data_IF_589884498374
#
_entry.id   IF_589884498374
#
_cell.length_a   1.000
_cell.length_b   1.000
_cell.length_c   1.000
_cell.angle_alpha   90.00
_cell.angle_beta   90.00
_cell.angle_gamma   90.00
#
_symmetry.space_group_name_H-M   'P 1'
#
loop_
_entity.id
_entity.type
_entity.pdbx_description
1 polymer ?
#
# COMPACT_ATOMS: atom_id res chain seq x y z
N UNK A 1 18.32 23.20 -13.01
CA UNK A 1 18.78 21.75 -12.55
C UNK A 1 19.16 21.08 -13.95
N UNK A 2 20.51 20.95 -14.10
CA UNK A 2 21.25 19.48 -15.22
C UNK A 2 20.55 18.22 -15.28
N UNK A 3 19.96 18.27 -16.28
CA UNK A 3 19.26 17.08 -16.88
C UNK A 3 20.28 16.08 -15.71
N UNK A 4 19.80 15.01 -14.96
CA UNK A 4 20.05 13.87 -14.85
C UNK A 4 20.42 12.71 -15.71
N UNK A 5 21.37 12.53 -16.18
CA UNK A 5 21.42 11.36 -17.11
C UNK A 5 21.21 9.95 -16.83
N UNK A 6 19.99 9.37 -17.76
CA UNK A 6 19.15 8.23 -17.63
C UNK A 6 19.50 7.17 -16.88
N UNK A 7 20.69 7.12 -17.21
CA UNK A 7 21.85 5.80 -16.55
C UNK A 7 21.68 5.85 -15.18
N UNK A 8 22.75 7.27 -14.78
CA UNK A 8 22.66 7.72 -13.46
C UNK A 8 21.31 7.84 -13.07
N UNK A 9 20.69 8.06 -13.03
CA UNK A 9 19.19 8.41 -12.56
C UNK A 9 18.88 7.04 -12.45
N UNK A 10 18.85 6.04 -12.92
CA UNK A 10 18.13 4.25 -13.06
C UNK A 10 19.30 3.42 -11.85
N UNK A 11 20.10 3.53 -12.17
CA UNK A 11 21.12 3.17 -10.50
C UNK A 11 21.25 3.47 -9.41
N UNK A 12 20.80 5.31 -9.40
CA UNK A 12 20.52 5.82 -8.05
C UNK A 12 19.19 5.54 -7.41
N UNK A 13 18.06 5.45 -8.40
CA UNK A 13 16.82 4.95 -8.13
C UNK A 13 16.69 3.45 -7.46
N UNK A 14 17.78 2.54 -8.22
CA UNK A 14 17.76 1.16 -7.69
C UNK A 14 18.49 1.26 -5.84
N UNK A 15 19.55 2.00 -6.19
CA UNK A 15 20.19 1.75 -4.61
C UNK A 15 19.44 2.45 -3.57
N UNK A 16 18.83 3.59 -3.92
CA UNK A 16 17.62 4.09 -3.22
C UNK A 16 16.99 3.07 -2.59
N UNK A 17 15.96 2.43 -3.58
CA UNK A 17 15.06 1.67 -3.58
C UNK A 17 15.37 1.05 -2.64
N UNK A 18 16.31 0.27 -3.15
CA UNK A 18 17.05 -1.27 -2.10
C UNK A 18 17.28 -0.95 -0.62
N UNK A 19 18.32 0.23 -0.25
CA UNK A 19 17.92 0.95 1.29
C UNK A 19 16.84 1.37 1.92
N UNK A 20 15.38 1.97 0.86
CA UNK A 20 14.27 2.06 1.41
C UNK A 20 13.84 0.70 1.64
N UNK A 21 13.64 0.17 0.89
CA UNK A 21 12.91 -1.45 1.18
C UNK A 21 13.79 -2.02 2.82
N UNK A 22 15.30 -2.12 2.94
CA UNK A 22 16.08 -2.72 3.64
C UNK A 22 15.52 -1.95 4.74
N UNK A 23 15.87 -0.68 5.17
CA UNK A 23 15.04 0.01 6.16
C UNK A 23 13.67 0.14 6.76
N UNK A 24 12.79 -0.21 6.01
CA UNK A 24 10.89 -0.97 5.64
C UNK A 24 10.70 0.95 5.73
N UNK A 25 11.15 1.72 4.86
CA UNK A 25 11.24 2.96 4.72
C UNK A 25 9.50 3.70 5.12
N UNK A 26 8.71 3.23 4.78
CA UNK A 26 6.83 2.78 5.15
C UNK A 26 6.57 2.87 6.95
N UNK A 27 7.52 1.94 6.99
CA UNK A 27 7.43 1.82 8.89
C UNK A 27 8.39 3.01 9.49
N UNK A 28 9.10 3.93 9.19
CA UNK A 28 9.59 5.02 9.63
C UNK A 28 9.42 5.97 10.30
N UNK A 29 10.15 6.07 11.69
CA UNK A 29 9.44 7.52 12.40
C UNK A 29 9.68 8.58 11.77
N UNK A 30 9.35 9.83 11.61
CA UNK A 30 10.06 11.36 10.83
C UNK A 30 11.27 11.60 11.23
N UNK A 31 11.58 10.91 12.37
CA UNK A 31 13.07 11.36 12.96
C UNK A 31 14.20 10.61 12.02
N UNK A 32 13.69 9.03 12.13
CA UNK A 32 14.57 8.12 11.53
C UNK A 32 14.73 8.14 9.81
N UNK A 33 13.23 8.74 9.15
CA UNK A 33 13.56 9.24 7.78
C UNK A 33 14.58 10.46 8.06
N UNK A 34 14.36 11.27 8.78
CA UNK A 34 15.29 12.37 8.39
C UNK A 34 16.84 12.38 8.24
N UNK A 35 17.45 11.21 9.30
CA UNK A 35 18.35 10.58 9.67
C UNK A 35 18.82 9.93 8.22
N UNK A 36 17.58 9.40 7.28
CA UNK A 36 18.06 8.43 6.10
C UNK A 36 18.32 9.11 5.17
N UNK A 37 17.63 10.27 5.36
CA UNK A 37 17.81 11.30 3.88
C UNK A 37 19.23 11.83 4.45
N UNK A 38 19.70 12.03 5.43
CA UNK A 38 21.47 12.86 5.37
C UNK A 38 22.59 11.41 5.19
N UNK A 39 22.13 10.32 5.67
CA UNK A 39 22.48 8.88 5.41
C UNK A 39 22.68 9.08 3.75
N UNK A 40 21.48 9.29 2.78
CA UNK A 40 21.77 9.19 1.32
C UNK A 40 22.21 9.81 0.86
N UNK A 41 22.55 11.24 1.27
CA UNK A 41 23.24 12.36 0.40
C UNK A 41 24.73 12.17 0.37
N UNK A 42 25.14 11.46 1.78
CA UNK A 42 26.76 11.06 2.06
C UNK A 42 27.46 9.68 1.55
N UNK A 43 26.26 8.85 1.02
CA UNK A 43 26.18 7.66 0.56
C UNK A 43 26.85 7.99 -1.31
N UNK A 44 28.31 7.45 -1.17
CA UNK A 44 28.75 7.51 -2.62
C UNK A 44 28.46 6.88 -4.02
N UNK A 45 26.87 6.20 -3.20
CA UNK A 45 26.51 5.28 -4.42
C UNK A 45 25.18 5.98 -5.22
N UNK A 46 24.44 7.16 -4.13
CA UNK A 46 23.81 7.73 -4.12
C UNK A 46 24.18 9.74 -4.31
N UNK A 47 24.55 10.00 -2.95
CA UNK A 47 24.79 11.47 -3.09
C UNK A 47 26.18 11.64 -3.97
N UNK A 48 27.21 10.70 -4.08
CA UNK A 48 28.53 10.77 -4.54
C UNK A 48 28.26 10.73 -6.45
N UNK A 49 27.02 10.09 -6.90
CA UNK A 49 26.72 9.75 -7.68
C UNK A 49 25.87 11.45 -8.53
N UNK A 50 25.36 11.83 -7.69
CA UNK A 50 24.39 12.86 -7.61
C UNK A 50 24.93 14.20 -7.69
N UNK A 51 26.20 14.35 -6.82
CA UNK A 51 26.90 15.62 -6.57
C UNK A 51 27.44 16.46 -7.71
N UNK A 52 27.68 15.31 -9.08
CA UNK A 52 28.38 16.35 -10.12
C UNK A 52 26.58 17.12 -10.88
N UNK A 53 25.95 16.66 -10.40
CA UNK A 53 24.90 17.33 -10.95
C UNK A 53 24.00 18.54 -10.31
N UNK A 54 23.80 18.57 -8.64
CA UNK A 54 23.27 18.91 -7.56
C UNK A 54 23.52 19.07 -6.58
N UNK A 55 23.64 20.21 -5.29
CA UNK A 55 23.99 20.22 -4.51
C UNK A 55 23.63 19.27 -3.43
N UNK A 56 24.31 19.11 -2.07
CA UNK A 56 23.78 18.24 -1.17
C UNK A 56 22.54 18.17 -0.82
N UNK A 57 21.74 19.73 -0.62
CA UNK A 57 20.60 20.51 -0.53
C UNK A 57 19.60 19.50 -1.17
N UNK A 58 19.97 20.19 -2.31
CA UNK A 58 19.21 19.99 -3.86
C UNK A 58 18.91 18.40 -4.07
N UNK A 59 19.97 17.38 -3.76
CA UNK A 59 19.75 15.75 -3.55
C UNK A 59 18.90 15.38 -2.64
N UNK A 60 18.83 15.93 -0.92
CA UNK A 60 17.70 15.85 -0.13
C UNK A 60 16.91 16.01 -0.66
N UNK A 61 16.23 16.79 -1.29
CA UNK A 61 14.96 17.57 -1.85
C UNK A 61 14.45 16.99 -2.65
N UNK A 62 15.74 16.81 -3.71
CA UNK A 62 15.11 15.57 -4.82
C UNK A 62 14.45 13.84 -4.66
N UNK A 63 15.34 13.32 -3.49
CA UNK A 63 14.94 11.98 -3.01
C UNK A 63 13.91 12.35 -1.90
N UNK A 64 13.32 13.34 -1.36
CA UNK A 64 12.71 13.24 -0.63
C UNK A 64 11.06 13.77 -1.06
N UNK A 65 11.42 14.80 -2.44
CA UNK A 65 9.93 14.80 -3.03
C UNK A 65 9.69 13.90 -4.53
N UNK A 66 10.87 12.92 -4.64
CA UNK A 66 10.27 11.93 -5.49
C UNK A 66 10.65 10.82 -4.94
N UNK A 67 11.58 9.61 -5.33
CA UNK A 67 11.59 8.33 -4.83
C UNK A 67 10.73 7.95 -3.38
N UNK A 68 11.17 9.10 -2.21
CA UNK A 68 10.84 8.80 -0.95
C UNK A 68 9.33 9.18 -0.94
N UNK A 69 8.93 9.91 -1.57
CA UNK A 69 7.29 9.70 -1.49
C UNK A 69 6.53 8.93 -2.58
N UNK A 70 7.41 8.73 -3.83
CA UNK A 70 6.37 7.52 -4.70
C UNK A 70 6.93 6.32 -3.91
N UNK A 71 7.28 5.86 -2.98
CA UNK A 71 7.48 4.17 -2.58
C UNK A 71 6.54 4.07 -2.06
N UNK A 72 5.52 4.49 -1.71
CA UNK A 72 4.40 3.28 -0.46
C UNK A 72 3.83 3.10 -1.81
N UNK A 73 3.37 3.72 -3.03
CA UNK A 73 2.73 3.48 -4.05
C UNK A 73 3.65 2.23 -5.08
N UNK A 74 4.79 2.10 -5.00
CA UNK A 74 5.26 1.49 -5.16
C UNK A 74 5.46 0.10 -4.75
N UNK A 75 5.61 -0.08 -3.29
CA UNK A 75 4.66 -1.34 -3.08
C UNK A 75 3.64 -1.82 -3.32
N UNK A 76 2.37 -0.50 -3.62
CA UNK A 76 1.20 -1.40 -4.66
C UNK A 76 1.25 -1.69 -5.78
N UNK A 77 2.75 -1.62 -6.56
CA UNK A 77 3.09 -2.02 -8.01
C UNK A 77 2.68 -0.73 -8.92
N UNK A 78 2.81 0.32 -8.42
CA UNK A 78 1.99 1.42 -8.72
C UNK A 78 3.97 2.55 -8.90
N UNK A 79 4.12 2.89 -10.18
CA UNK A 79 4.84 4.20 -10.46
C UNK A 79 6.03 3.26 -11.08
N UNK A 80 7.14 4.09 -11.44
CA UNK A 80 8.58 4.14 -12.42
C UNK A 80 9.20 3.45 -11.29
N UNK A 81 9.18 3.39 -9.83
CA UNK A 81 10.00 2.60 -8.77
C UNK A 81 9.61 1.54 -8.74
N UNK A 82 8.03 1.25 -8.60
CA UNK A 82 7.75 -0.70 -8.70
C UNK A 82 8.78 -1.41 -8.73
N UNK A 83 9.58 -1.10 -10.25
CA UNK A 83 10.08 -2.76 -10.59
C UNK A 83 11.27 -2.44 -9.86
N UNK A 84 11.54 -1.35 -8.93
CA UNK A 84 13.30 -1.91 -8.08
C UNK A 84 13.16 -2.15 -6.90
N UNK A 85 11.47 -2.05 -6.15
CA UNK A 85 11.47 -2.63 -4.29
C UNK A 85 11.39 -4.18 -5.05
N UNK A 86 12.00 -5.09 -4.05
CA UNK A 86 12.13 -6.72 -4.03
C UNK A 86 10.67 -6.21 -3.14
N UNK A 87 9.82 -5.44 -2.82
CA UNK A 87 9.17 -5.74 -1.50
C UNK A 87 7.38 -5.45 -1.80
N UNK A 88 6.56 -5.93 -1.33
CA UNK A 88 4.82 -5.37 -2.34
C UNK A 88 4.07 -5.62 -1.06
N UNK A 89 2.91 -5.26 -1.25
CA UNK A 89 1.68 -5.38 -0.57
C UNK A 89 0.73 -6.23 -0.87
N UNK A 90 0.09 -7.10 -0.24
CA UNK A 90 -0.64 -8.00 -0.83
C UNK A 90 -1.66 -7.30 -1.66
N UNK A 91 -1.56 -8.32 -2.69
CA UNK A 91 -2.59 -7.74 -4.08
C UNK A 91 -3.50 -7.94 -3.86
N UNK A 92 -5.02 -7.53 -4.37
CA UNK A 92 -6.36 -7.63 -4.55
C UNK A 92 -6.56 -9.26 -3.89
N UNK A 93 -5.89 -10.22 -5.06
CA UNK A 93 -6.31 -11.41 -4.64
C UNK A 93 -4.92 -12.08 -3.48
N UNK A 94 -4.83 -12.10 -2.82
CA UNK A 94 -4.47 -11.83 -1.18
C UNK A 94 -4.99 -11.44 -0.24
N UNK A 95 -6.05 -10.20 -0.94
CA UNK A 95 -6.15 -9.76 0.26
C UNK A 95 -8.03 -10.34 0.20
N UNK A 96 -8.24 -10.77 -0.92
CA UNK A 96 -9.46 -11.61 -1.06
C UNK A 96 -9.81 -13.25 -0.56
N UNK A 97 -8.47 -13.78 -0.49
CA UNK A 97 -8.18 -14.81 -0.12
C UNK A 97 -7.94 -14.92 1.49
N UNK A 98 -7.13 -13.59 2.22
CA UNK A 98 -6.69 -13.93 3.36
C UNK A 98 -8.47 -13.17 4.40
N UNK A 99 -9.06 -12.43 3.60
CA UNK A 99 -10.63 -12.16 4.07
C UNK A 99 -11.33 -13.03 4.01
N UNK A 100 -11.69 -13.70 2.61
CA UNK A 100 -12.82 -14.23 2.54
C UNK A 100 -12.40 -16.21 2.22
N UNK A 101 -11.23 -16.53 2.38
CA UNK A 101 -10.86 -17.55 2.18
C UNK A 101 -10.36 -17.98 0.67
N UNK A 102 -9.29 -19.55 0.34
CA UNK A 102 -8.34 -19.63 -0.60
C UNK A 102 -9.34 -19.84 -1.47
N UNK A 103 -10.38 -20.33 -1.35
CA UNK A 103 -11.59 -20.62 -2.64
C UNK A 103 -11.88 -19.11 -3.55
N UNK A 104 -11.53 -17.90 -2.86
CA UNK A 104 -12.04 -16.80 -3.61
C UNK A 104 -10.95 -16.00 -3.99
N UNK A 105 -11.75 -15.63 -5.44
CA UNK A 105 -10.89 -14.88 -6.34
C UNK A 105 -11.06 -13.25 -6.41
N UNK A 106 -10.51 -12.34 -6.46
CA UNK A 106 -11.02 -11.31 -7.27
C UNK A 106 -11.32 -10.95 -8.37
N UNK A 107 -12.09 -10.46 -9.11
CA UNK A 107 -13.01 -10.39 -10.74
C UNK A 107 -12.00 -9.19 -10.90
N UNK A 108 -11.37 -9.19 -11.91
CA UNK A 108 -10.26 -8.64 -12.51
C UNK A 108 -10.78 -7.36 -13.07
N UNK A 109 -11.73 -7.14 -13.74
CA UNK A 109 -12.28 -5.71 -14.43
C UNK A 109 -13.50 -4.74 -13.39
N UNK A 110 -13.12 -5.52 -12.02
CA UNK A 110 -13.57 -4.82 -10.80
C UNK A 110 -13.01 -4.53 -10.13
N UNK A 111 -11.84 -4.04 -9.96
CA UNK A 111 -10.78 -4.03 -9.00
C UNK A 111 -10.74 -2.30 -9.13
N UNK A 112 -11.25 -1.28 -8.15
CA UNK A 112 -10.98 -0.15 -8.04
C UNK A 112 -9.92 0.19 -7.14
N UNK A 113 -8.63 1.60 -6.39
CA UNK A 113 -7.88 1.53 -6.14
C UNK A 113 -8.35 2.77 -5.10
N UNK A 114 -9.74 3.17 -5.25
CA UNK A 114 -9.74 4.58 -4.12
C UNK A 114 -11.69 4.86 -3.73
N UNK A 115 -11.78 3.75 -2.57
CA UNK A 115 -11.30 3.07 -1.58
C UNK A 115 -10.55 1.76 -2.75
N UNK A 116 -9.79 0.89 -2.14
CA UNK A 116 -9.42 -0.29 -3.14
C UNK A 116 -10.52 -1.04 -2.70
N UNK A 117 -11.26 -1.53 -4.13
CA UNK A 117 -12.22 -2.76 -3.91
C UNK A 117 -12.65 -3.48 -4.99
N UNK A 118 -13.10 -4.92 -4.91
CA UNK A 118 -13.97 -5.18 -6.22
C UNK A 118 -15.14 -6.01 -5.91
N UNK A 119 -15.47 -6.82 -6.91
CA UNK A 119 -15.98 -8.11 -6.79
C UNK A 119 -15.53 -9.30 -6.90
N UNK A 120 -15.43 -10.35 -5.51
CA UNK A 120 -14.74 -11.70 -5.71
C UNK A 120 -15.68 -12.68 -6.06
N UNK A 121 -15.48 -13.72 -6.56
CA UNK A 121 -16.05 -14.82 -6.72
C UNK A 121 -15.38 -16.16 -6.65
N UNK A 122 -16.65 -16.86 -5.60
CA UNK A 122 -16.00 -17.58 -4.88
C UNK A 122 -16.89 -19.27 -5.01
N UNK A 123 -16.37 -20.23 -4.80
CA UNK A 123 -17.01 -21.45 -4.72
C UNK A 123 -18.56 -21.21 -4.99
N UNK A 124 -19.28 -22.23 -5.75
CA UNK A 124 -20.49 -23.02 -6.61
C UNK A 124 -21.03 -21.18 -6.83
N UNK A 125 -20.56 -20.48 -7.78
CA UNK A 125 -20.94 -18.97 -7.77
C UNK A 125 -21.67 -18.25 -7.04
N UNK A 126 -20.93 -18.12 -5.97
CA UNK A 126 -20.82 -17.42 -4.91
C UNK A 126 -20.37 -15.89 -5.14
N UNK A 127 -20.68 -14.68 -5.24
CA UNK A 127 -20.03 -13.32 -5.63
C UNK A 127 -20.11 -12.45 -4.46
N UNK A 128 -19.37 -11.93 -3.81
CA UNK A 128 -19.37 -10.80 -2.52
C UNK A 128 -18.55 -9.66 -3.66
N UNK A 129 -18.90 -8.34 -2.68
CA UNK A 129 -18.43 -7.10 -3.09
C UNK A 129 -17.59 -7.45 -1.18
N UNK A 130 -16.05 -6.61 -2.02
CA UNK A 130 -15.32 -6.67 -0.91
C UNK A 130 -14.20 -5.45 -1.03
N UNK A 131 -13.84 -4.48 0.03
CA UNK A 131 -13.78 -3.40 0.18
C UNK A 131 -12.62 -3.01 1.51
N UNK A 132 -11.14 -2.45 1.42
CA UNK A 132 -10.68 -2.36 2.27
C UNK A 132 -9.55 -1.42 2.24
N UNK A 133 -9.05 -1.40 3.55
CA UNK A 133 -8.16 0.01 4.05
C UNK A 133 -7.69 0.00 5.25
N UNK A 134 -7.22 1.25 5.59
CA UNK A 134 -6.62 1.74 7.00
C UNK A 134 -7.56 1.46 8.11
N UNK A 135 -7.87 1.60 9.26
CA UNK A 135 -8.77 2.23 10.09
C UNK A 135 -9.39 3.75 9.75
N UNK A 136 -7.95 4.89 9.37
CA UNK A 136 -7.98 5.84 8.57
C UNK A 136 -9.14 6.15 7.77
N UNK A 137 -9.23 5.45 6.95
CA UNK A 137 -9.96 5.46 6.04
C UNK A 137 -11.43 4.79 5.71
N UNK A 138 -11.95 4.38 7.29
CA UNK A 138 -13.16 3.23 7.66
C UNK A 138 -14.28 4.46 6.80
N UNK A 139 -14.66 5.74 7.19
CA UNK A 139 -15.60 6.60 6.52
C UNK A 139 -15.86 6.56 5.32
N UNK A 140 -14.64 6.24 4.31
CA UNK A 140 -14.95 6.14 2.74
C UNK A 140 -15.28 4.30 2.76
N UNK A 141 -14.32 3.37 3.39
CA UNK A 141 -14.97 2.02 3.11
C UNK A 141 -16.90 2.25 3.50
N UNK A 142 -17.10 2.48 4.60
CA UNK A 142 -18.58 2.62 4.87
C UNK A 142 -19.34 3.11 3.61
N UNK A 143 -19.09 4.27 3.27
CA UNK A 143 -19.67 5.23 2.46
C UNK A 143 -19.92 4.65 0.84
N UNK A 144 -18.76 3.96 0.82
CA UNK A 144 -18.68 3.00 -1.09
C UNK A 144 -19.46 1.89 -0.28
N UNK A 145 -19.64 1.13 0.87
CA UNK A 145 -20.57 -0.24 1.25
C UNK A 145 -22.13 0.44 1.36
N UNK A 146 -22.67 1.46 1.26
CA UNK A 146 -23.64 2.22 1.10
C UNK A 146 -24.05 1.99 -0.24
N UNK A 147 -23.39 2.92 -0.95
CA UNK A 147 -24.05 2.70 -2.25
C UNK A 147 -23.86 1.42 -2.99
N UNK A 148 -22.98 0.65 -2.68
CA UNK A 148 -23.46 -1.04 -3.36
C UNK A 148 -24.63 -1.77 -2.66
N UNK A 149 -24.96 -1.23 -1.43
CA UNK A 149 -26.34 -1.48 -0.76
C UNK A 149 -27.77 -0.73 -1.05
N UNK A 150 -27.44 0.28 -1.54
CA UNK A 150 -28.24 1.34 -2.46
C UNK A 150 -28.87 0.28 -4.08
N UNK A 151 -27.70 0.25 -4.58
CA UNK A 151 -28.29 -0.17 -5.81
C UNK A 151 -28.43 -1.64 -5.91
N UNK A 152 -27.68 -2.60 -5.00
CA UNK A 152 -28.28 -3.63 -4.66
C UNK A 152 -28.34 -4.04 -3.10
N UNK A 153 -30.03 -4.45 -2.55
CA UNK A 153 -30.00 -4.73 -1.10
C UNK A 153 -29.88 -6.16 -0.61
N UNK A 154 -29.26 -7.02 -1.70
CA UNK A 154 -29.28 -8.68 -1.00
C UNK A 154 -27.81 -8.83 -1.51
N UNK A 155 -27.09 -7.99 -2.03
CA UNK A 155 -25.35 -8.02 -2.10
C UNK A 155 -25.10 -8.19 -0.93
N UNK A 156 -24.30 -9.49 -0.73
CA UNK A 156 -23.25 -9.84 0.32
C UNK A 156 -21.65 -8.54 0.39
N UNK A 157 -21.48 -8.19 1.53
CA UNK A 157 -20.40 -6.66 1.45
C UNK A 157 -19.52 -7.73 2.75
N UNK A 158 -18.35 -7.40 2.33
CA UNK A 158 -16.92 -7.80 3.11
C UNK A 158 -16.31 -6.00 3.55
N UNK A 159 -16.29 -5.52 4.35
CA UNK A 159 -15.53 -4.58 4.69
C UNK A 159 -14.30 -5.04 5.55
N UNK A 160 -13.16 -4.79 5.24
CA UNK A 160 -11.40 -5.25 5.61
C UNK A 160 -11.03 -4.34 6.08
N UNK A 161 -10.27 -4.09 7.10
CA UNK A 161 -9.72 -3.13 7.77
C UNK A 161 -8.36 -4.04 7.97
N UNK A 162 -7.59 -3.60 6.94
CA UNK A 162 -6.13 -3.47 7.20
C UNK A 162 -5.00 -2.94 8.13
N UNK A 163 -4.31 -3.44 8.44
CA UNK A 163 -2.79 -3.38 9.49
C UNK A 163 -1.66 -4.06 9.38
N UNK A 164 -0.72 -2.96 9.74
CA UNK A 164 0.62 -3.30 9.63
C UNK A 164 0.74 -4.68 10.28
N UNK A 165 0.65 -5.02 11.30
CA UNK A 165 1.25 -6.37 12.01
C UNK A 165 -0.13 -7.05 12.33
N UNK A 166 -0.36 -8.36 13.45
CA UNK A 166 -0.94 -9.10 13.35
C UNK A 166 -1.84 -8.75 14.93
N UNK A 167 -1.26 -7.45 15.96
CA UNK A 167 -1.71 -7.29 17.18
C UNK A 167 -3.32 -6.54 16.43
N UNK A 168 -4.50 -7.03 17.13
CA UNK A 168 -5.55 -6.41 17.15
C UNK A 168 -5.54 -4.99 17.40
N UNK A 169 -6.74 -4.52 16.82
CA UNK A 169 -7.32 -3.25 17.06
C UNK A 169 -7.72 -2.78 18.41
N UNK A 170 -7.38 -1.51 18.86
CA UNK A 170 -8.08 -1.31 20.34
C UNK A 170 -9.66 -1.67 20.09
N UNK A 171 -10.24 -2.12 21.54
CA UNK A 171 -11.65 -2.79 21.39
C UNK A 171 -12.26 -1.76 20.97
N UNK A 172 -12.09 -0.51 21.22
CA UNK A 172 -13.28 0.98 20.93
C UNK A 172 -13.41 0.86 19.30
N UNK A 173 -12.22 0.64 18.66
CA UNK A 173 -11.63 1.20 17.12
C UNK A 173 -12.63 -0.10 16.69
N UNK A 174 -12.12 -1.29 16.92
CA UNK A 174 -13.12 -2.73 16.85
C UNK A 174 -14.35 -3.02 16.78
N UNK A 175 -15.04 -2.20 18.11
CA UNK A 175 -16.30 -2.16 18.20
C UNK A 175 -16.99 -0.47 17.18
N UNK A 176 -16.58 0.18 17.26
CA UNK A 176 -16.70 1.34 16.17
C UNK A 176 -17.04 0.54 14.80
N UNK A 177 -15.93 -0.52 14.21
CA UNK A 177 -16.38 -1.07 12.89
C UNK A 177 -17.07 -2.04 12.73
N UNK A 178 -17.31 -2.51 13.85
CA UNK A 178 -18.78 -3.66 13.82
C UNK A 178 -20.09 -2.61 13.25
N UNK A 179 -20.25 -1.76 14.52
CA UNK A 179 -21.38 -0.87 15.10
C UNK A 179 -21.56 -0.24 13.05
N UNK A 180 -20.56 0.20 12.16
CA UNK A 180 -20.81 0.88 11.07
C UNK A 180 -21.07 -0.24 10.24
N UNK A 181 -20.08 -1.22 10.18
CA UNK A 181 -20.53 -2.41 9.30
C UNK A 181 -21.80 -3.12 9.49
N UNK A 182 -22.16 -3.01 10.59
CA UNK A 182 -23.79 -3.62 10.77
C UNK A 182 -25.04 -2.72 9.88
N UNK A 183 -24.37 -1.20 9.81
CA UNK A 183 -25.44 -0.07 9.58
C UNK A 183 -26.07 -0.55 7.84
N UNK A 184 -24.70 -0.89 7.53
CA UNK A 184 -24.96 -1.46 5.89
C UNK A 184 -24.98 -3.13 5.43
N UNK A 185 -25.24 -3.59 6.36
CA UNK A 185 -25.32 -5.18 6.99
C UNK A 185 -24.28 -5.94 5.78
N UNK A 186 -23.23 -5.53 6.21
CA UNK A 186 -21.67 -6.07 5.99
C UNK A 186 -21.12 -6.59 7.07
N UNK A 187 -20.51 -8.10 6.91
CA UNK A 187 -19.29 -8.79 7.37
C UNK A 187 -18.20 -7.68 7.70
N UNK A 188 -17.41 -7.86 8.71
CA UNK A 188 -16.10 -7.01 8.61
C UNK A 188 -15.07 -8.11 9.30
N UNK A 189 -14.01 -7.70 8.76
CA UNK A 189 -12.46 -8.64 9.19
C UNK A 189 -11.65 -7.66 8.95
N UNK A 190 -10.66 -8.04 10.41
CA UNK A 190 -9.47 -7.55 10.24
C UNK A 190 -8.33 -8.26 9.62
N UNK A 191 -7.54 -7.77 8.29
CA UNK A 191 -6.58 -8.51 8.55
C UNK A 191 -5.17 -8.11 8.38
N UNK A 192 -4.02 -8.95 8.36
CA UNK A 192 -2.64 -8.16 8.54
C UNK A 192 -2.22 -7.91 6.93
N UNK A 193 -1.74 -6.33 6.67
CA UNK A 193 -1.49 -6.12 5.52
C UNK A 193 -0.11 -5.58 5.46
N UNK A 194 0.77 -6.62 5.67
CA UNK A 194 1.97 -5.99 5.38
C UNK A 194 3.03 -6.58 4.62
N UNK A 195 3.91 -5.62 4.09
CA UNK A 195 4.54 -5.66 3.27
C UNK A 195 5.83 -6.89 3.53
N UNK A 196 5.27 -7.62 2.31
CA UNK A 196 6.40 -8.68 1.77
C UNK A 196 7.07 -8.76 0.75
N UNK A 197 8.19 -10.11 0.73
CA UNK A 197 9.04 -10.36 -0.40
C UNK A 197 8.16 -10.84 -1.72
N UNK A 198 8.65 -9.56 -3.10
CA UNK A 198 8.06 -10.17 -3.97
C UNK A 198 8.30 -11.83 -4.23
N UNK A 199 7.36 -12.59 -5.18
CA UNK A 199 8.05 -13.82 -5.12
C UNK A 199 8.66 -14.15 -6.27
N UNK A 200 9.50 -14.76 -6.03
CA UNK A 200 10.91 -15.26 -7.21
C UNK A 200 11.68 -14.20 -7.11
N UNK A 201 12.13 -13.59 -6.05
CA UNK A 201 13.55 -12.99 -5.42
C UNK A 201 14.15 -13.73 -4.07
#
# INVERSE_FOLDING_TARGET
MAALPPQVRTEVLMEIVGQMDAARWEELSAPAATDMYNRFVKDPKIGGRLAPFMTAHQIRVWIKDGPAKEYRRALEGIGTIATFTKRTYPGPASVVRLALGDQWSPRPNTIEIKPMRCFADGPTGASKFIIWGPLTALQSLIWNSCLIRANDPLQPITVVITKPNSAPLPPADWELVKALSAIVNANCQQITYAVSRKPGD
#
